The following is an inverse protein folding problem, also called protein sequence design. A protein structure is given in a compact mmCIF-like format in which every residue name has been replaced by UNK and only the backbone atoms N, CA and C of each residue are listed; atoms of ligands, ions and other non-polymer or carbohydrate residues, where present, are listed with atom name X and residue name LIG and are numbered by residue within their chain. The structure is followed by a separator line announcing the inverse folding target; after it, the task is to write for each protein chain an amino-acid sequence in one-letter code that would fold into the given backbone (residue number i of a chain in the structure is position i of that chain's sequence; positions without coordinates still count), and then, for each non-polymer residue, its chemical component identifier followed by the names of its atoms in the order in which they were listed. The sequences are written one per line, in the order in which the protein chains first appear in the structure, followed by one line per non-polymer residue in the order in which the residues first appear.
data_IF_354914323420
#
_entry.id   IF_354914323420
#
_cell.length_a   1.000
_cell.length_b   1.000
_cell.length_c   1.000
_cell.angle_alpha   90.00
_cell.angle_beta   90.00
_cell.angle_gamma   90.00
#
_symmetry.space_group_name_H-M   'P 1'
#
loop_
_entity.id
_entity.type
_entity.pdbx_description
1 polymer ?
#
# COMPACT_ATOMS: atom_id res chain seq x y z
N UNK A 1 -12.21 24.02 -13.99
CA UNK A 1 -12.03 24.61 -12.92
C UNK A 1 -11.29 23.15 -11.81
N UNK A 2 -11.79 22.10 -12.21
CA UNK A 2 -11.16 20.51 -11.11
C UNK A 2 -9.67 20.35 -12.04
N UNK A 3 -10.09 20.93 -13.43
CA UNK A 3 -8.10 20.59 -14.28
C UNK A 3 -7.58 21.09 -13.52
N UNK A 4 -7.69 22.68 -12.99
CA UNK A 4 -6.46 23.74 -12.64
C UNK A 4 -6.52 23.05 -11.26
N UNK A 5 -6.97 22.79 -10.50
CA UNK A 5 -6.96 22.14 -9.16
C UNK A 5 -6.17 21.22 -9.36
N UNK A 6 -6.18 20.36 -9.99
CA UNK A 6 -5.47 19.09 -10.76
C UNK A 6 -3.77 19.44 -10.59
N UNK A 7 -3.52 20.28 -11.63
CA UNK A 7 -2.53 20.88 -12.03
C UNK A 7 -1.51 21.45 -10.71
N UNK A 8 -2.39 22.04 -10.05
CA UNK A 8 -2.24 22.65 -8.79
C UNK A 8 -1.41 21.94 -7.82
N UNK A 9 -2.52 21.03 -7.50
CA UNK A 9 -1.71 19.76 -6.64
C UNK A 9 -0.79 18.74 -7.03
N UNK A 10 -0.78 18.88 -8.10
CA UNK A 10 0.30 17.74 -8.98
C UNK A 10 1.65 18.78 -8.77
N UNK A 11 1.58 20.11 -9.19
CA UNK A 11 2.75 21.08 -8.95
C UNK A 11 3.39 21.01 -7.42
N UNK A 12 2.76 21.03 -6.83
CA UNK A 12 2.89 21.11 -5.14
C UNK A 12 4.03 19.97 -4.88
N UNK A 13 3.32 18.48 -5.32
CA UNK A 13 4.23 17.30 -4.90
C UNK A 13 5.04 17.06 -6.17
N UNK A 14 5.22 17.44 -7.10
CA UNK A 14 6.08 17.35 -8.16
C UNK A 14 7.74 18.04 -7.61
N UNK A 15 8.87 17.17 -7.81
CA UNK A 15 10.56 17.41 -7.64
C UNK A 15 10.58 18.37 -8.97
N UNK A 16 11.35 19.25 -8.60
CA UNK A 16 11.53 20.47 -9.43
C UNK A 16 13.12 20.66 -9.28
N UNK A 17 13.84 21.02 -10.64
CA UNK A 17 15.24 20.99 -10.64
C UNK A 17 15.80 21.83 -8.93
N UNK A 18 15.44 22.61 -8.32
CA UNK A 18 15.43 22.82 -7.05
C UNK A 18 15.38 21.92 -5.88
N UNK A 19 14.58 21.17 -6.11
CA UNK A 19 14.30 20.21 -4.70
C UNK A 19 15.77 20.19 -4.40
N UNK A 20 15.81 19.86 -2.80
CA UNK A 20 16.54 18.77 -2.08
C UNK A 20 16.96 18.17 -2.41
N UNK A 21 17.74 17.83 -2.74
CA UNK A 21 18.64 15.81 -3.00
C UNK A 21 17.89 14.83 -2.21
N UNK A 22 18.46 15.29 -0.92
CA UNK A 22 18.07 14.53 0.10
C UNK A 22 16.52 14.00 0.07
N UNK A 23 15.83 15.40 -0.33
CA UNK A 23 14.10 15.08 -0.37
C UNK A 23 13.64 13.93 -1.36
N UNK A 24 13.95 14.10 -2.39
CA UNK A 24 14.12 13.22 -3.84
C UNK A 24 14.78 11.60 -2.63
N UNK A 25 16.25 11.79 -1.99
CA UNK A 25 16.47 10.53 -1.54
C UNK A 25 15.28 10.15 -0.70
N UNK A 26 14.89 10.29 0.11
CA UNK A 26 13.55 10.21 0.54
C UNK A 26 12.56 9.88 0.31
N UNK A 27 12.20 9.89 -0.85
CA UNK A 27 10.75 10.50 -1.52
C UNK A 27 11.19 8.72 -1.92
N UNK A 28 11.98 8.68 -2.76
CA UNK A 28 12.46 7.08 -3.68
C UNK A 28 12.96 6.51 -2.68
N UNK A 29 12.79 6.63 -1.67
CA UNK A 29 13.19 5.43 -0.25
C UNK A 29 11.83 4.76 0.26
N UNK A 30 10.90 5.79 0.17
CA UNK A 30 9.41 5.76 0.85
C UNK A 30 9.23 4.58 -0.44
N UNK A 31 9.09 5.03 -1.62
CA UNK A 31 8.57 4.51 -2.71
C UNK A 31 9.32 2.77 -2.90
N UNK A 32 10.09 2.79 -2.75
CA UNK A 32 10.84 1.55 -3.11
C UNK A 32 10.60 0.52 -2.07
N UNK A 33 11.34 1.22 -0.62
CA UNK A 33 10.94 -0.13 0.26
C UNK A 33 10.08 -0.08 1.07
N UNK A 34 9.91 1.45 1.45
CA UNK A 34 8.88 0.57 2.35
C UNK A 34 6.95 0.33 2.30
N UNK A 35 7.15 0.69 0.82
CA UNK A 35 5.39 -0.11 0.08
C UNK A 35 5.68 -1.89 -0.06
N UNK A 36 7.13 -1.91 -0.08
CA UNK A 36 7.73 -3.75 0.56
C UNK A 36 6.45 -4.02 1.72
N UNK A 37 6.63 -3.42 2.75
CA UNK A 37 5.95 -3.65 4.00
C UNK A 37 4.87 -4.02 3.87
N UNK A 38 3.94 -3.89 3.04
CA UNK A 38 2.18 -4.40 2.90
C UNK A 38 2.48 -5.52 2.76
N UNK A 39 2.90 -5.67 1.56
CA UNK A 39 3.01 -7.51 1.08
C UNK A 39 3.69 -8.73 1.65
N UNK A 40 5.13 -8.08 2.89
CA UNK A 40 6.03 -9.00 4.17
C UNK A 40 4.89 -8.83 5.22
N UNK A 41 4.02 -7.86 5.57
CA UNK A 41 3.53 -7.72 6.77
C UNK A 41 1.61 -9.10 5.89
N UNK A 42 1.41 -8.93 4.95
CA UNK A 42 0.42 -9.68 4.64
C UNK A 42 0.94 -11.50 4.83
N UNK A 43 2.12 -11.53 3.80
CA UNK A 43 2.66 -12.95 4.47
C UNK A 43 2.92 -13.51 5.79
N UNK A 44 3.58 -12.31 6.37
CA UNK A 44 3.62 -12.74 7.90
C UNK A 44 2.63 -13.07 8.89
N UNK A 45 1.38 -12.31 8.52
CA UNK A 45 -0.45 -12.28 8.97
C UNK A 45 -0.47 -14.11 8.43
N UNK A 46 -0.19 -14.10 7.09
CA UNK A 46 -0.75 -15.81 6.68
C UNK A 46 -0.10 -16.88 7.05
N UNK A 47 1.48 -16.63 7.46
CA UNK A 47 1.68 -17.77 8.22
C UNK A 47 1.06 -17.55 9.62
N UNK A 48 1.07 -16.67 10.39
CA UNK A 48 0.46 -16.41 11.89
C UNK A 48 -0.29 -17.23 11.93
N UNK A 49 -1.74 -16.72 10.54
CA UNK A 49 -3.22 -16.82 10.53
C UNK A 49 -3.37 -18.73 11.25
N UNK A 50 -4.34 -19.12 12.22
CA UNK A 50 -5.12 -20.23 12.74
C UNK A 50 -5.63 -21.20 11.36
N UNK A 51 -4.61 -22.21 11.07
CA UNK A 51 -5.15 -22.71 9.60
C UNK A 51 -5.91 -23.91 10.04
N UNK A 52 -6.63 -23.77 11.28
CA UNK A 52 -7.79 -24.34 11.86
C UNK A 52 -8.81 -23.53 11.70
N UNK A 53 -8.92 -21.90 11.38
CA UNK A 53 -10.10 -21.68 11.29
C UNK A 53 -11.17 -20.84 10.00
N UNK A 54 -9.98 -21.17 8.99
CA UNK A 54 -10.20 -21.04 7.28
C UNK A 54 -10.67 -22.50 6.98
N UNK A 55 -11.20 -23.55 7.33
CA UNK A 55 -12.11 -24.66 7.16
C UNK A 55 -13.36 -24.23 7.79
N UNK A 56 -13.53 -23.73 9.17
CA UNK A 56 -14.95 -23.32 9.59
C UNK A 56 -15.87 -22.69 8.79
N UNK A 57 -15.10 -21.67 8.07
CA UNK A 57 -15.85 -20.26 7.21
C UNK A 57 -16.37 -21.71 6.11
N UNK A 58 -15.35 -22.71 5.60
CA UNK A 58 -15.94 -23.13 4.27
C UNK A 58 -16.89 -24.07 4.93
N UNK A 59 -17.37 -24.88 5.76
CA UNK A 59 -17.99 -25.75 6.11
C UNK A 59 -19.72 -24.67 6.08
N UNK A 60 -19.85 -23.42 7.12
CA UNK A 60 -20.96 -22.59 6.65
C UNK A 60 -21.54 -22.15 5.64
N UNK A 61 -20.87 -22.36 4.23
CA UNK A 61 -21.15 -22.01 3.09
C UNK A 61 -22.01 -22.92 2.84
N UNK A 62 -21.70 -24.89 3.26
CA UNK A 62 -22.13 -25.93 2.59
C UNK A 62 -23.53 -25.83 3.38
N UNK A 63 -23.70 -25.75 4.41
CA UNK A 63 -25.21 -25.61 4.72
C UNK A 63 -26.37 -24.54 4.52
N UNK A 64 -26.25 -24.95 3.08
CA UNK A 64 -27.56 -24.20 2.91
C UNK A 64 -28.61 -25.28 1.69
N UNK A 65 -29.17 -25.77 2.33
CA UNK A 65 -29.97 -26.86 1.68
C UNK A 65 -31.07 -27.09 2.84
#
# INVERSE_FOLDING_TARGET
MLENLNYTLFAMINATPDSPAWMITAARFIANDVISIVPLLAVALWLWGPRKQLNAQRQLVIKVT
#
